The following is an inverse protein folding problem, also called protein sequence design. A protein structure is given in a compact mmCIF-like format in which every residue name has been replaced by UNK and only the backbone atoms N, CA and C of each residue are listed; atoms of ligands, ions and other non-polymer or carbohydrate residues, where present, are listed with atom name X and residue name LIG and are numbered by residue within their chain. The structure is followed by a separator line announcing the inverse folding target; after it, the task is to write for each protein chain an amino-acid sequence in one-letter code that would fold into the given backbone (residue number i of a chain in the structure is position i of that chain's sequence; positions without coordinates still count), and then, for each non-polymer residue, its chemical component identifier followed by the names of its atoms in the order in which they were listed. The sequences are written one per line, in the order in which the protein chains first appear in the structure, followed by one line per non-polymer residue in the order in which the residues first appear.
data_IF_109251622368
#
_entry.id   IF_109251622368
#
_cell.length_a   1.000
_cell.length_b   1.000
_cell.length_c   1.000
_cell.angle_alpha   90.00
_cell.angle_beta   90.00
_cell.angle_gamma   90.00
#
_symmetry.space_group_name_H-M   'P 1'
#
loop_
_entity.id
_entity.type
_entity.pdbx_description
1 polymer ?
#
# COMPACT_ATOMS: atom_id res chain seq x y z
N UNK A 1 -8.98 -4.75 -8.31
CA UNK A 1 -9.11 -4.11 -9.08
C UNK A 1 -7.56 -3.45 -8.62
N UNK A 2 -6.66 -1.90 -9.44
CA UNK A 2 -5.69 -1.65 -8.63
C UNK A 2 -4.46 -1.97 -8.52
N UNK A 3 -3.31 -1.68 -7.86
CA UNK A 3 -2.14 -2.12 -8.25
C UNK A 3 -1.72 -3.37 -7.62
N UNK A 4 -0.72 -4.48 -8.10
CA UNK A 4 -0.68 -5.78 -8.56
C UNK A 4 0.83 -5.99 -7.98
N UNK A 5 1.11 -6.94 -7.26
CA UNK A 5 2.01 -8.27 -8.15
C UNK A 5 2.02 -9.68 -9.50
N UNK A 6 2.00 -9.07 -10.44
CA UNK A 6 2.26 -10.56 -11.11
C UNK A 6 3.38 -11.22 -11.03
N UNK A 7 3.20 -12.73 -10.52
CA UNK A 7 4.24 -13.69 -9.99
C UNK A 7 4.25 -14.63 -11.42
N UNK A 8 3.62 -14.55 -12.48
CA UNK A 8 3.77 -15.83 -13.21
C UNK A 8 4.85 -15.44 -14.15
N UNK A 9 5.89 -16.69 -14.42
CA UNK A 9 7.10 -16.40 -15.18
C UNK A 9 7.05 -16.44 -16.64
N UNK A 10 6.00 -16.21 -17.56
CA UNK A 10 5.99 -15.89 -18.81
C UNK A 10 4.57 -15.98 -19.20
N UNK A 11 4.04 -15.75 -20.67
CA UNK A 11 3.14 -15.35 -21.27
C UNK A 11 2.26 -14.61 -20.77
N UNK A 12 1.13 -14.49 -21.35
CA UNK A 12 0.30 -13.56 -20.67
C UNK A 12 0.03 -13.08 -19.34
N UNK A 13 -0.13 -12.16 -18.93
CA UNK A 13 -0.71 -11.84 -17.77
C UNK A 13 -2.42 -12.00 -17.61
N UNK A 14 -2.86 -12.10 -16.59
CA UNK A 14 -4.64 -12.64 -16.47
C UNK A 14 -4.90 -11.00 -16.68
N UNK A 15 -5.99 -10.66 -17.06
CA UNK A 15 -7.04 -9.39 -16.75
C UNK A 15 -6.69 -8.80 -15.80
N UNK A 16 -6.59 -7.20 -15.81
CA UNK A 16 -5.86 -6.38 -14.56
C UNK A 16 -6.95 -4.92 -15.37
N UNK A 17 -7.72 -5.13 -13.85
CA UNK A 17 -8.12 -3.84 -13.91
C UNK A 17 -7.75 -2.87 -13.34
N UNK A 18 -7.97 -1.54 -13.32
CA UNK A 18 -7.26 -0.36 -12.80
C UNK A 18 -8.35 0.69 -12.80
N UNK A 19 -8.27 1.75 -11.81
CA UNK A 19 -9.49 2.47 -11.61
C UNK A 19 -8.79 3.86 -12.42
N UNK A 20 -9.10 4.76 -12.80
CA UNK A 20 -8.81 6.14 -13.13
C UNK A 20 -9.84 7.27 -13.17
N UNK A 21 -9.73 8.33 -12.70
CA UNK A 21 -10.34 9.90 -12.61
C UNK A 21 -11.25 9.92 -13.45
N UNK A 22 -9.73 10.76 -14.05
CA UNK A 22 -10.28 11.47 -15.59
C UNK A 22 -9.31 11.02 -17.10
N UNK A 23 -8.02 11.60 -16.49
CA UNK A 23 -7.20 11.49 -17.99
C UNK A 23 -5.79 10.43 -16.82
N UNK A 24 -5.13 9.56 -17.40
CA UNK A 24 -4.25 8.73 -17.14
C UNK A 24 -3.70 8.61 -18.28
N UNK A 25 -2.05 8.02 -18.10
CA UNK A 25 -0.87 7.59 -19.26
C UNK A 25 -0.63 5.77 -18.25
N UNK A 26 -0.52 5.23 -19.31
CA UNK A 26 0.41 3.98 -18.72
C UNK A 26 1.63 3.92 -19.33
N UNK A 27 2.84 3.56 -18.63
CA UNK A 27 3.99 3.75 -18.63
C UNK A 27 3.92 2.60 -18.38
N UNK A 28 5.11 1.77 -19.46
CA UNK A 28 6.01 0.91 -19.13
C UNK A 28 7.09 0.92 -19.01
N UNK A 29 8.06 -0.17 -17.94
CA UNK A 29 9.45 0.21 -17.26
C UNK A 29 10.38 -1.01 -17.28
N UNK A 30 11.35 -1.11 -18.02
CA UNK A 30 12.48 -2.41 -17.88
C UNK A 30 13.86 -1.87 -17.67
N UNK A 31 14.37 -1.38 -16.50
CA UNK A 31 15.47 -0.76 -16.15
C UNK A 31 15.11 0.92 -16.64
N UNK A 32 14.96 1.48 -17.73
CA UNK A 32 14.69 2.58 -18.14
C UNK A 32 13.61 2.50 -18.65
N UNK A 33 12.32 3.58 -18.92
CA UNK A 33 11.11 3.82 -19.62
C UNK A 33 10.86 3.40 -21.01
N UNK A 34 10.26 2.32 -21.12
CA UNK A 34 9.83 1.59 -22.77
C UNK A 34 9.56 2.42 -23.29
N UNK A 35 8.47 2.81 -22.87
CA UNK A 35 7.25 3.74 -23.32
C UNK A 35 6.00 3.73 -23.01
N UNK A 36 4.99 4.38 -23.45
CA UNK A 36 4.01 5.01 -22.95
C UNK A 36 2.81 3.68 -24.02
N UNK A 37 1.74 3.21 -23.39
CA UNK A 37 1.13 2.16 -24.04
C UNK A 37 -0.64 3.12 -23.69
N UNK A 38 -1.21 2.97 -24.91
CA UNK A 38 -2.25 3.03 -25.37
C UNK A 38 -3.47 1.90 -25.55
N UNK A 39 -4.44 2.26 -25.66
CA UNK A 39 -5.68 1.14 -26.05
C UNK A 39 -6.17 1.49 -27.33
N UNK A 40 -5.99 1.05 -28.05
CA UNK A 40 -7.00 1.07 -29.51
C UNK A 40 -7.33 -0.54 -29.90
N UNK A 41 -8.89 -0.71 -30.20
CA UNK A 41 -9.94 -2.07 -31.18
C UNK A 41 -9.24 -3.02 -30.10
N UNK A 42 -9.71 -2.77 -28.85
CA UNK A 42 -9.69 -3.99 -27.63
C UNK A 42 -8.01 -4.88 -27.78
N UNK A 43 -6.40 -3.82 -28.23
CA UNK A 43 -5.39 -4.04 -27.95
C UNK A 43 -4.77 -2.75 -27.24
N UNK A 44 -3.84 -3.53 -26.46
CA UNK A 44 -2.71 -2.53 -25.80
C UNK A 44 -1.84 -2.49 -27.10
N UNK A 45 -1.24 -1.30 -27.17
CA UNK A 45 -0.21 -0.77 -28.08
C UNK A 45 0.91 0.03 -27.77
N UNK A 46 1.74 -0.37 -27.55
CA UNK A 46 3.47 -0.04 -27.19
C UNK A 46 3.82 1.08 -28.01
N UNK A 47 3.73 2.93 -27.68
CA UNK A 47 3.85 3.83 -28.84
C UNK A 47 3.17 3.86 -29.94
N UNK A 48 1.81 3.74 -29.43
CA UNK A 48 0.65 3.67 -30.72
C UNK A 48 0.42 2.87 -31.55
N UNK A 49 1.76 1.56 -32.09
CA UNK A 49 2.59 0.90 -33.22
C UNK A 49 2.49 -0.25 -32.98
N UNK A 50 2.85 -0.78 -31.88
CA UNK A 50 3.40 -1.56 -31.69
C UNK A 50 2.55 -2.83 -30.79
N UNK A 51 1.90 -4.07 -31.28
CA UNK A 51 0.97 -4.60 -30.03
C UNK A 51 1.34 -5.12 -29.20
N UNK A 52 1.11 -4.99 -27.80
CA UNK A 52 1.55 -5.37 -26.43
C UNK A 52 0.84 -6.44 -25.80
N UNK A 53 -0.75 -6.20 -25.71
CA UNK A 53 -1.62 -6.93 -25.06
C UNK A 53 -2.84 -7.18 -25.90
N UNK A 54 -3.43 -8.11 -25.54
CA UNK A 54 -4.74 -8.08 -25.61
C UNK A 54 -5.36 -9.16 -25.03
N UNK A 55 -6.71 -9.78 -24.48
CA UNK A 55 -7.71 -8.18 -24.96
C UNK A 55 -7.26 -6.85 -23.97
N UNK A 56 -7.69 -5.72 -24.35
CA UNK A 56 -7.77 -4.18 -23.45
C UNK A 56 -8.73 -3.43 -23.73
N UNK A 57 -9.77 -3.01 -22.60
CA UNK A 57 -10.93 -2.30 -22.61
C UNK A 57 -10.71 -0.71 -21.68
N UNK A 58 -11.14 0.50 -22.08
CA UNK A 58 -11.48 1.13 -21.55
C UNK A 58 -13.37 1.07 -21.09
N UNK A 59 -13.23 1.31 -19.86
CA UNK A 59 -14.69 1.75 -19.86
C UNK A 59 -14.98 3.32 -18.65
N UNK A 60 -15.88 4.07 -18.28
CA UNK A 60 -16.07 4.74 -17.78
C UNK A 60 -15.39 4.35 -15.90
N UNK A 61 -14.36 5.04 -15.95
CA UNK A 61 -13.74 5.15 -14.58
C UNK A 61 -12.81 3.93 -14.07
N UNK A 62 -12.45 3.05 -15.11
CA UNK A 62 -11.74 1.76 -15.11
C UNK A 62 -11.26 0.87 -16.11
N UNK A 63 -10.00 0.98 -16.61
CA UNK A 63 -9.52 -0.03 -18.23
C UNK A 63 -8.75 -1.06 -17.76
N UNK A 64 -9.43 -2.08 -18.37
CA UNK A 64 -8.53 -3.80 -18.35
C UNK A 64 -7.98 -3.61 -19.38
N UNK A 65 -6.82 -4.16 -18.43
CA UNK A 65 -5.27 -4.85 -19.70
C UNK A 65 -4.66 -5.62 -19.61
N UNK A 66 -4.64 -6.71 -20.38
CA UNK A 66 -3.96 -8.12 -20.82
C UNK A 66 -2.84 -7.67 -21.20
N UNK A 67 -2.09 -8.47 -20.65
CA UNK A 67 -0.62 -8.39 -21.67
C UNK A 67 0.17 -9.66 -22.34
N UNK A 68 0.49 -9.47 -23.41
CA UNK A 68 0.80 -10.66 -24.14
C UNK A 68 2.00 -11.62 -23.34
N UNK A 69 2.96 -10.72 -22.83
CA UNK A 69 4.09 -11.11 -22.07
C UNK A 69 4.10 -10.87 -20.97
N UNK A 70 4.63 -11.07 -19.53
CA UNK A 70 4.98 -10.72 -18.88
C UNK A 70 6.34 -10.70 -18.31
N UNK A 71 7.40 -10.69 -19.05
CA UNK A 71 8.40 -10.77 -19.15
C UNK A 71 9.13 -9.39 -20.51
N UNK A 72 8.43 -9.07 -20.61
CA UNK A 72 8.53 -7.48 -21.76
C UNK A 72 8.88 -6.30 -20.81
N UNK A 73 8.36 -6.66 -19.78
CA UNK A 73 8.49 -5.30 -18.83
C UNK A 73 8.61 -5.75 -17.23
N UNK A 74 9.16 -4.71 -16.41
CA UNK A 74 9.37 -5.01 -14.63
C UNK A 74 8.49 -4.57 -14.36
N UNK A 75 7.99 -3.15 -14.59
CA UNK A 75 6.94 -2.58 -13.83
C UNK A 75 6.13 -1.81 -15.11
N UNK A 76 4.97 -2.02 -14.54
CA UNK A 76 3.78 -0.87 -15.36
C UNK A 76 3.13 -0.13 -14.17
N UNK A 77 3.42 1.54 -14.50
CA UNK A 77 2.92 2.65 -13.83
C UNK A 77 1.74 3.26 -14.82
N UNK A 78 0.59 3.50 -13.76
CA UNK A 78 -0.45 4.33 -14.13
C UNK A 78 -0.60 5.70 -13.48
N UNK A 79 -0.32 6.64 -14.05
CA UNK A 79 0.28 8.00 -13.80
C UNK A 79 -1.29 8.28 -14.30
N UNK A 80 -1.35 9.53 -13.03
CA UNK A 80 -3.11 10.23 -13.12
C UNK A 80 -2.72 11.09 -13.74
N UNK A 81 -2.96 12.03 -14.87
CA UNK A 81 -2.50 13.29 -15.61
C UNK A 81 -3.69 14.50 -14.87
N UNK A 82 -2.99 15.03 -13.62
CA UNK A 82 -2.95 16.18 -13.02
C UNK A 82 -1.90 17.05 -13.05
N UNK A 83 -2.83 18.45 -12.39
CA UNK A 83 -1.02 19.12 -12.53
C UNK A 83 -0.01 18.89 -11.70
N UNK A 84 -0.05 17.69 -11.15
CA UNK A 84 0.87 17.16 -10.10
C UNK A 84 0.37 15.61 -10.49
N UNK A 85 1.31 14.96 -11.58
CA UNK A 85 1.42 13.93 -11.89
C UNK A 85 1.90 13.26 -10.66
N UNK A 86 0.74 11.62 -10.40
CA UNK A 86 1.41 10.74 -8.97
C UNK A 86 0.57 9.33 -9.65
N UNK A 87 1.72 8.53 -9.33
CA UNK A 87 1.19 7.14 -9.52
C UNK A 87 -0.16 6.32 -9.05
N UNK A 88 -0.70 6.25 -9.73
CA UNK A 88 -2.23 6.26 -9.40
C UNK A 88 -2.58 4.85 -8.96
N UNK A 89 -1.62 3.57 -10.11
CA UNK A 89 -1.79 2.57 -9.52
C UNK A 89 -0.05 1.58 -9.99
N UNK A 90 0.51 0.71 -9.78
CA UNK A 90 1.58 0.14 -10.28
C UNK A 90 1.06 -1.54 -10.22
N UNK A 91 2.18 -2.09 -11.24
CA UNK A 91 2.36 -3.21 -11.10
C UNK A 91 3.96 -3.60 -11.40
N UNK A 92 3.69 -4.48 -10.56
CA UNK A 92 5.24 -5.56 -10.70
C UNK A 92 5.76 -6.61 -10.95
N UNK A 93 6.28 -6.71 -12.23
CA UNK A 93 6.20 -8.41 -12.94
C UNK A 93 7.68 -8.68 -12.37
N UNK A 94 7.11 -10.08 -11.14
CA UNK A 94 7.80 -10.14 -10.46
C UNK A 94 8.03 -12.11 -10.47
N UNK A 95 8.94 -12.49 -11.62
CA UNK A 95 8.37 -14.21 -11.83
C UNK A 95 8.63 -14.53 -10.24
N UNK A 96 7.85 -15.46 -10.54
CA UNK A 96 7.81 -16.66 -9.44
C UNK A 96 7.86 -16.05 -7.75
N UNK A 97 7.62 -14.17 -8.06
CA UNK A 97 7.31 -13.75 -6.69
C UNK A 97 9.03 -13.84 -6.11
N UNK A 98 9.91 -14.17 -6.94
CA UNK A 98 10.85 -13.47 -6.22
C UNK A 98 11.33 -12.54 -6.54
N UNK A 99 11.02 -11.63 -4.80
CA UNK A 99 11.17 -10.12 -4.64
C UNK A 99 13.12 -10.10 -5.33
N UNK A 100 13.56 -8.65 -4.98
CA UNK A 100 15.19 -8.53 -5.30
C UNK A 100 14.92 -7.15 -3.83
N UNK A 101 16.01 -7.33 -3.30
CA UNK A 101 16.64 -6.41 -2.47
C UNK A 101 16.77 -5.19 -3.71
N UNK A 102 15.89 -3.77 -2.96
CA UNK A 102 15.94 -3.02 -3.68
C UNK A 102 17.51 -1.66 -3.63
N UNK A 103 18.04 -1.52 -4.44
CA UNK A 103 19.19 -0.21 -4.33
C UNK A 103 18.98 0.60 -3.44
N UNK A 104 19.99 1.54 -2.51
CA UNK A 104 19.90 2.87 -1.71
C UNK A 104 18.59 3.72 -2.37
N UNK A 105 17.60 3.89 -1.77
CA UNK A 105 16.98 5.10 -1.85
C UNK A 105 15.83 4.48 -3.00
N UNK A 106 15.38 3.43 -3.70
CA UNK A 106 14.33 3.13 -4.18
C UNK A 106 13.61 1.76 -3.12
N UNK A 107 11.90 1.77 -3.28
CA UNK A 107 10.75 1.46 -2.74
C UNK A 107 10.97 -0.52 -2.77
N UNK A 108 11.22 -0.75 -1.65
CA UNK A 108 11.37 -2.05 -1.52
C UNK A 108 9.71 -2.43 -1.53
N UNK A 109 9.29 -3.37 -2.84
CA UNK A 109 7.80 -4.30 -2.78
C UNK A 109 7.52 -4.88 -2.32
N UNK A 110 8.52 -5.76 -1.56
CA UNK A 110 7.93 -6.91 -0.62
C UNK A 110 7.73 -6.56 0.43
N UNK A 111 8.09 -5.24 1.43
CA UNK A 111 7.94 -4.64 2.24
C UNK A 111 6.17 -4.35 2.64
N UNK A 112 5.78 -3.69 0.97
CA UNK A 112 4.27 -3.37 1.03
C UNK A 112 3.46 -4.41 0.54
N UNK A 113 3.95 -5.80 -0.05
CA UNK A 113 2.98 -6.74 -0.75
C UNK A 113 2.15 -7.27 0.49
N UNK A 114 1.22 -7.58 0.67
CA UNK A 114 0.04 -7.33 -0.62
C UNK A 114 0.07 -5.68 -1.23
N UNK A 115 -0.31 -5.59 -2.40
CA UNK A 115 -0.43 -4.13 -2.89
C UNK A 115 -1.96 -3.75 -3.47
N UNK A 116 -2.90 -4.74 -3.39
CA UNK A 116 -4.04 -4.74 -3.11
C UNK A 116 -4.21 -5.64 -1.79
N UNK A 117 -5.52 -4.48 -1.08
CA UNK A 117 -5.40 -4.84 0.51
C UNK A 117 -6.92 -5.10 0.28
N UNK A 118 -7.78 -5.80 0.88
CA UNK A 118 -9.27 -5.51 0.79
C UNK A 118 -9.53 -5.75 2.61
N UNK A 119 -10.17 -4.87 3.26
CA UNK A 119 -10.26 -4.19 4.59
C UNK A 119 -11.71 -4.27 5.06
N UNK A 120 -12.44 -4.91 4.44
CA UNK A 120 -14.00 -4.05 5.11
C UNK A 120 -14.42 -4.78 6.38
N UNK A 121 -13.45 -5.99 7.06
CA UNK A 121 -14.04 -6.87 7.79
C UNK A 121 -13.27 -6.16 9.20
N UNK A 122 -12.36 -5.35 8.94
CA UNK A 122 -11.19 -4.77 10.03
C UNK A 122 -11.00 -3.64 10.10
N UNK A 123 -11.45 -2.68 11.43
CA UNK A 123 -11.77 -1.70 11.91
C UNK A 123 -10.18 -0.83 11.53
N UNK A 124 -9.10 -1.52 11.58
CA UNK A 124 -7.88 -0.87 11.28
C UNK A 124 -7.30 -1.78 10.45
N UNK A 125 -6.21 -1.01 10.04
CA UNK A 125 -5.35 -2.36 9.33
C UNK A 125 -3.92 -1.51 8.82
N UNK A 126 -2.78 -2.19 8.65
CA UNK A 126 -1.56 -2.03 8.86
C UNK A 126 -0.66 -1.59 6.96
N UNK A 127 -0.20 -1.02 6.41
CA UNK A 127 0.70 -1.17 5.40
C UNK A 127 2.25 -0.73 5.75
N UNK A 128 3.18 -0.93 5.70
CA UNK A 128 4.42 -0.99 5.42
C UNK A 128 4.84 -0.35 4.35
N UNK A 129 6.01 0.85 4.29
CA UNK A 129 6.42 0.72 3.16
C UNK A 129 8.02 1.40 3.64
N UNK A 130 8.78 0.90 2.73
CA UNK A 130 10.55 0.84 2.30
C UNK A 130 11.08 1.37 1.64
N UNK A 131 12.26 2.37 1.83
CA UNK A 131 13.23 2.20 1.22
C UNK A 131 14.06 1.64 0.95
N UNK A 132 15.56 1.36 -0.06
CA UNK A 132 16.82 0.87 0.70
C UNK A 132 17.64 1.55 1.16
N UNK A 133 18.44 0.87 1.87
CA UNK A 133 19.98 1.32 2.36
C UNK A 133 19.76 2.05 3.87
N UNK A 134 19.81 1.49 4.86
CA UNK A 134 19.56 1.58 6.18
C UNK A 134 20.30 2.89 6.62
N UNK A 135 21.60 3.30 6.19
CA UNK A 135 22.39 4.57 6.28
C UNK A 135 22.12 5.46 5.13
N UNK A 136 21.33 5.29 4.36
CA UNK A 136 21.48 6.32 3.26
C UNK A 136 20.22 7.22 3.63
N UNK A 137 20.70 8.90 3.06
CA UNK A 137 20.15 9.94 3.63
C UNK A 137 19.25 10.41 2.38
N UNK A 138 18.26 9.18 1.69
CA UNK A 138 17.59 10.17 0.87
C UNK A 138 16.19 10.76 0.86
N UNK A 139 15.46 11.21 0.21
CA UNK A 139 14.11 11.42 0.52
C UNK A 139 13.47 10.52 0.37
N UNK A 140 12.06 10.39 0.67
CA UNK A 140 11.02 9.76 0.85
C UNK A 140 9.73 10.55 0.81
N UNK A 141 8.57 9.71 0.57
CA UNK A 141 7.40 10.57 0.36
C UNK A 141 6.34 9.56 0.26
N UNK A 142 5.18 9.99 1.75
CA UNK A 142 3.66 8.87 1.33
C UNK A 142 3.18 9.97 1.23
N UNK A 143 2.00 9.38 0.39
CA UNK A 143 0.88 10.21 -0.59
C UNK A 143 -0.77 9.46 -0.64
N UNK A 144 -1.69 10.03 -0.26
CA UNK A 144 -2.61 9.80 -0.22
C UNK A 144 -3.70 10.20 -1.45
N UNK A 145 -4.13 9.92 -1.73
CA UNK A 145 -4.99 10.17 -2.99
C UNK A 145 -4.26 11.32 -3.98
N UNK A 146 -3.15 11.59 -4.36
CA UNK A 146 -2.14 12.43 -4.84
C UNK A 146 -2.07 13.80 -3.48
N UNK A 147 -2.50 13.53 -2.68
CA UNK A 147 -2.04 14.34 -1.18
C UNK A 147 -0.83 13.90 -0.49
N UNK A 148 0.32 14.52 -0.39
CA UNK A 148 1.36 14.28 -0.09
C UNK A 148 1.23 14.85 1.60
N UNK A 149 1.07 13.86 2.86
CA UNK A 149 1.06 13.61 4.00
C UNK A 149 2.68 13.27 5.04
N UNK A 150 3.54 12.83 4.30
CA UNK A 150 4.44 12.48 4.88
C UNK A 150 5.73 12.71 3.95
N UNK A 151 6.77 13.55 4.59
CA UNK A 151 8.31 13.53 4.07
C UNK A 151 9.09 13.29 4.91
N UNK A 152 9.92 12.29 3.84
CA UNK A 152 11.44 12.29 4.90
C UNK A 152 12.74 12.80 4.21
N UNK A 153 13.19 12.65 5.15
CA UNK A 153 15.20 12.32 4.49
C UNK A 153 16.00 11.24 5.89
N UNK A 154 15.95 10.52 4.82
CA UNK A 154 17.16 9.12 5.73
C UNK A 154 15.93 9.18 6.71
N UNK A 155 15.86 8.52 7.76
CA UNK A 155 14.63 8.11 8.93
C UNK A 155 14.02 9.01 9.73
N UNK A 156 14.67 10.86 8.81
CA UNK A 156 13.73 11.67 9.87
C UNK A 156 12.64 12.42 8.99
N UNK A 157 11.42 12.20 9.68
CA UNK A 157 10.13 12.99 9.40
C UNK A 157 10.45 14.51 9.12
N UNK A 158 10.22 14.93 8.08
CA UNK A 158 10.48 16.55 7.90
C UNK A 158 9.30 17.17 7.81
N UNK A 159 8.26 16.54 7.26
CA UNK A 159 6.86 16.96 7.33
C UNK A 159 5.66 16.17 7.79
N UNK A 160 5.22 16.46 8.66
CA UNK A 160 4.20 15.82 9.25
C UNK A 160 2.53 16.23 8.86
N UNK A 161 1.92 16.09 8.05
CA UNK A 161 0.69 16.06 7.81
C UNK A 161 -0.14 15.05 7.87
N UNK A 162 0.09 13.95 8.69
CA UNK A 162 -1.51 13.35 9.37
C UNK A 162 -0.33 12.99 10.84
N UNK A 163 -1.00 12.66 11.48
CA UNK A 163 -0.81 11.87 13.18
C UNK A 163 0.09 10.40 12.83
N UNK A 164 -0.35 9.67 11.82
CA UNK A 164 0.31 8.54 11.74
C UNK A 164 1.57 8.91 11.01
N UNK A 165 2.04 9.77 10.78
CA UNK A 165 3.56 10.37 9.96
C UNK A 165 4.41 10.36 11.39
N UNK A 166 5.22 9.37 11.07
CA UNK A 166 6.52 9.12 12.40
C UNK A 166 7.64 9.11 11.72
N UNK A 167 8.48 9.12 12.37
CA UNK A 167 10.14 8.73 11.51
C UNK A 167 10.08 7.24 11.36
N UNK A 168 10.64 7.12 10.43
CA UNK A 168 11.05 5.57 9.33
C UNK A 168 12.23 4.69 10.71
N UNK A 169 11.38 3.50 10.51
CA UNK A 169 12.40 2.25 11.39
C UNK A 169 13.70 2.38 10.94
N UNK A 170 14.60 2.36 11.47
CA UNK A 170 15.91 1.86 10.79
C UNK A 170 16.22 0.08 11.19
N UNK A 171 16.29 -0.71 9.96
CA UNK A 171 16.48 -1.98 9.87
C UNK A 171 17.76 -2.52 8.91
N UNK A 172 19.19 -2.41 10.37
CA UNK A 172 20.24 -3.00 9.40
C UNK A 172 20.01 -4.55 8.89
N UNK A 173 19.55 -4.96 9.62
CA UNK A 173 19.88 -6.52 8.85
C UNK A 173 19.31 -6.88 7.39
N UNK A 174 17.99 -5.66 7.38
CA UNK A 174 17.13 -6.02 6.14
C UNK A 174 18.27 -4.95 5.17
N UNK A 175 18.84 -3.85 5.52
CA UNK A 175 19.29 -2.66 5.05
C UNK A 175 18.28 -1.82 4.34
N UNK A 176 17.35 -1.38 4.83
CA UNK A 176 15.98 -0.66 4.76
C UNK A 176 15.73 0.27 5.67
N UNK A 177 15.06 1.73 5.07
CA UNK A 177 14.04 2.52 6.46
C UNK A 177 12.50 1.85 5.88
N UNK A 178 12.31 2.19 6.67
CA UNK A 178 10.65 1.79 6.98
C UNK A 178 9.63 2.42 7.62
N UNK A 179 8.88 2.78 7.16
CA UNK A 179 7.56 3.69 7.48
C UNK A 179 6.52 2.31 7.91
N UNK A 180 5.93 2.16 8.76
CA UNK A 180 4.73 1.43 9.55
C UNK A 180 3.60 2.02 9.55
N UNK A 181 2.66 2.57 9.06
CA UNK A 181 1.66 2.79 8.58
C UNK A 181 0.36 1.85 9.56
N UNK A 182 -0.50 2.40 10.70
CA UNK A 182 -1.62 2.17 11.10
C UNK A 182 -3.13 2.96 10.58
N UNK A 183 -3.68 2.36 9.73
CA UNK A 183 -5.09 3.48 9.15
C UNK A 183 -6.04 2.81 9.67
N UNK A 184 -7.22 3.84 9.90
CA UNK A 184 -8.48 3.29 10.34
C UNK A 184 -9.14 3.04 8.92
N UNK A 185 -10.08 2.09 8.85
CA UNK A 185 -11.03 1.67 8.01
C UNK A 185 -12.40 2.84 7.69
N UNK A 186 -12.21 3.37 6.68
CA UNK A 186 -12.64 4.89 5.82
C UNK A 186 -14.35 3.58 5.73
N UNK A 187 -15.71 4.64 6.21
CA UNK A 187 -16.76 4.21 5.48
C UNK A 187 -17.47 4.91 4.47
N UNK A 188 -17.11 6.30 4.01
CA UNK A 188 -17.89 7.22 3.30
C UNK A 188 -16.94 7.42 1.91
N UNK A 189 -16.02 6.42 1.81
CA UNK A 189 -15.44 6.01 0.71
C UNK A 189 -15.22 4.69 0.32
N UNK A 190 -15.44 3.92 -1.30
CA UNK A 190 -15.40 2.65 -1.01
C UNK A 190 -13.89 1.70 -1.11
N UNK A 191 -12.58 3.05 -1.72
CA UNK A 191 -11.58 2.48 -2.49
C UNK A 191 -10.15 3.93 -2.40
N UNK A 192 -9.34 3.76 -1.94
CA UNK A 192 -8.45 4.32 -2.07
C UNK A 192 -6.83 4.35 -2.55
N UNK A 193 -5.86 4.99 -2.66
CA UNK A 193 -4.72 4.49 -3.03
C UNK A 193 -3.46 5.42 -2.19
N UNK A 194 -2.99 4.13 -1.73
CA UNK A 194 -1.30 4.90 -1.09
C UNK A 194 -0.09 4.71 -1.46
N UNK A 195 0.34 6.13 -2.08
CA UNK A 195 0.90 5.87 -2.89
C UNK A 195 2.79 6.18 -2.15
N UNK A 196 4.00 5.40 -2.23
CA UNK A 196 5.08 5.77 -1.63
C UNK A 196 6.02 6.26 -2.35
N UNK A 197 6.91 6.89 -2.65
CA UNK A 197 7.88 6.86 -3.42
C UNK A 197 9.22 7.29 -2.75
N UNK A 198 10.39 6.69 -3.56
CA UNK A 198 11.56 7.07 -2.94
C UNK A 198 12.41 8.08 -4.24
N UNK A 199 13.81 7.47 -3.95
CA UNK A 199 14.78 8.24 -5.20
C UNK A 199 14.23 8.84 -6.67
N UNK A 200 13.92 7.07 -7.20
CA UNK A 200 13.41 6.84 -8.30
C UNK A 200 12.45 5.79 -8.77
N UNK A 201 11.78 5.26 -7.88
CA UNK A 201 10.48 4.66 -8.09
C UNK A 201 9.98 5.00 -6.86
N UNK A 202 8.92 4.13 -7.12
CA UNK A 202 7.10 4.62 -6.60
C UNK A 202 6.59 3.18 -6.36
N UNK A 203 5.74 3.36 -5.73
CA UNK A 203 5.09 2.02 -5.31
C UNK A 203 3.52 2.73 -4.64
N UNK A 204 2.54 1.70 -5.85
CA UNK A 204 0.88 2.07 -4.61
C UNK A 204 0.30 1.01 -3.96
N UNK A 205 -0.54 0.96 -3.27
CA UNK A 205 -1.35 0.38 -2.21
C UNK A 205 -2.61 0.55 -2.67
N UNK A 206 -2.98 -0.38 -3.20
CA UNK A 206 -4.92 -0.11 -3.62
C UNK A 206 -5.57 -1.09 -2.52
N UNK A 207 -6.16 0.24 -1.65
CA UNK A 207 -7.02 -0.27 -0.35
C UNK A 207 -8.68 -0.21 -0.79
N UNK A 208 -9.10 -1.56 -0.62
CA UNK A 208 -10.65 -1.30 -1.46
C UNK A 208 -11.42 -2.10 0.39
N UNK A 209 -12.17 -0.76 0.71
CA UNK A 209 -13.08 -0.71 1.89
C UNK A 209 -14.31 -1.61 1.65
N UNK A 210 -14.63 -2.30 0.92
CA UNK A 210 -16.17 -2.84 0.12
C UNK A 210 -15.88 -4.13 0.03
N UNK A 211 -14.64 -4.86 -0.64
CA UNK A 211 -14.39 -6.40 -0.34
C UNK A 211 -13.63 -6.38 1.14
N UNK A 212 -13.50 -7.84 0.77
CA UNK A 212 -13.04 -8.67 2.05
C UNK A 212 -12.03 -9.91 1.26
N UNK A 213 -11.52 -10.41 1.81
CA UNK A 213 -10.92 -11.82 1.38
C UNK A 213 -9.42 -11.76 0.98
N UNK A 214 -8.57 -12.45 0.47
CA UNK A 214 -7.05 -12.32 -0.08
C UNK A 214 -7.26 -11.62 -1.27
N UNK A 215 -6.15 -11.11 -1.41
CA UNK A 215 -5.76 -10.28 -2.71
C UNK A 215 -5.26 -11.59 -3.60
N UNK A 216 -5.53 -11.55 -5.24
CA UNK A 216 -5.33 -12.16 -5.96
C UNK A 216 -3.94 -12.47 -6.36
N UNK A 217 -3.17 -11.08 -6.13
CA UNK A 217 -1.52 -11.67 -5.82
C UNK A 217 -0.63 -12.53 -4.83
N UNK A 218 -1.77 -12.42 -3.70
CA UNK A 218 -1.41 -13.64 -3.09
C UNK A 218 -1.09 -14.74 -3.26
N UNK A 219 -2.71 -15.41 -3.88
CA UNK A 219 -3.24 -16.48 -4.25
C UNK A 219 -1.77 -16.91 -5.54
N UNK A 220 -1.52 -15.90 -6.42
CA UNK A 220 -0.94 -16.27 -7.37
C UNK A 220 0.52 -16.34 -7.03
N UNK A 221 0.60 -15.95 -6.10
CA UNK A 221 2.61 -16.27 -5.31
C UNK A 221 2.44 -16.99 -4.46
N UNK A 222 1.57 -17.53 -3.82
CA UNK A 222 1.39 -18.87 -3.05
C UNK A 222 2.19 -20.26 -3.76
N UNK A 223 1.64 -20.20 -4.83
CA UNK A 223 1.71 -21.53 -5.94
C UNK A 223 3.49 -21.77 -5.95
N UNK A 224 4.36 -20.27 -5.54
CA UNK A 224 5.77 -20.82 -5.24
C UNK A 224 6.52 -21.13 -4.32
N UNK A 225 7.14 -21.91 -3.99
CA UNK A 225 7.53 -22.80 -3.62
C UNK A 225 8.44 -21.91 -1.94
N UNK A 226 9.00 -21.02 -2.74
CA UNK A 226 9.96 -20.07 -2.30
C UNK A 226 8.76 -18.78 -1.14
N UNK A 227 7.58 -18.78 -1.28
CA UNK A 227 7.20 -18.00 -0.74
C UNK A 227 6.22 -18.77 0.92
N UNK A 228 7.52 -19.19 1.35
CA UNK A 228 6.71 -20.08 3.00
C UNK A 228 6.30 -19.31 3.58
N UNK A 229 6.31 -17.72 3.57
CA UNK A 229 6.46 -17.04 4.87
C UNK A 229 5.31 -15.57 4.11
N UNK A 230 4.23 -16.36 3.41
CA UNK A 230 3.02 -15.39 3.25
C UNK A 230 2.11 -15.49 4.34
N UNK A 231 1.99 -16.47 5.42
CA UNK A 231 1.08 -16.50 6.31
C UNK A 231 1.28 -15.90 7.31
N UNK A 232 2.15 -15.50 7.84
CA UNK A 232 3.20 -14.06 8.33
C UNK A 232 2.65 -12.88 8.27
N UNK A 233 3.16 -12.85 6.68
CA UNK A 233 2.01 -11.43 6.45
C UNK A 233 0.54 -11.07 6.75
N UNK A 234 -0.08 -12.27 6.48
CA UNK A 234 -1.10 -11.99 6.89
C UNK A 234 -1.96 -12.64 8.28
N UNK A 235 -1.24 -13.18 8.44
CA UNK A 235 -1.35 -13.04 10.49
C UNK A 235 -0.95 -11.92 11.19
N UNK A 236 0.13 -10.97 10.50
CA UNK A 236 0.06 -9.76 11.71
C UNK A 236 -0.88 -8.37 11.49
N UNK A 237 -2.20 -8.90 11.52
CA UNK A 237 -2.72 -7.65 11.90
C UNK A 237 -3.14 -7.82 13.62
N UNK A 238 -2.61 -7.42 14.32
CA UNK A 238 -2.60 -7.55 15.67
C UNK A 238 -3.89 -6.58 16.09
N UNK A 239 -5.15 -7.59 16.56
CA UNK A 239 -6.38 -7.37 17.37
C UNK A 239 -5.28 -6.33 18.32
N UNK A 240 -5.35 -5.06 18.08
CA UNK A 240 -5.32 -4.05 19.48
C UNK A 240 -6.23 -4.80 20.48
N UNK A 241 -5.75 -5.23 21.41
CA UNK A 241 -6.91 -5.69 22.53
C UNK A 241 -7.55 -4.13 22.64
N UNK A 242 -8.73 -4.18 22.95
CA UNK A 242 -9.61 -3.00 23.67
C UNK A 242 -9.04 -3.17 24.80
N UNK A 243 -8.21 -2.33 25.89
CA UNK A 243 -8.54 -2.16 27.08
C UNK A 243 -10.23 -2.06 27.15
N UNK A 244 -10.75 -2.75 27.41
CA UNK A 244 -12.11 -2.76 28.21
C UNK A 244 -11.41 -2.68 29.15
N UNK A 245 -11.58 -1.41 29.77
CA UNK A 245 -11.54 -0.80 31.37
C UNK A 245 -12.36 -1.80 32.17
N UNK A 246 -12.08 -3.35 32.46
CA UNK A 246 -12.92 -3.85 33.77
C UNK A 246 -12.46 -3.23 34.84
N UNK A 247 -13.74 -1.98 35.33
CA UNK A 247 -14.18 -1.93 36.64
C UNK A 247 -13.79 -3.16 37.86
N UNK A 248 -12.93 -3.40 38.18
CA UNK A 248 -12.66 -4.02 39.08
C UNK A 248 -12.98 -3.42 40.51
N UNK A 249 -14.65 -3.53 40.95
CA UNK A 249 -15.26 -3.76 42.65
C UNK A 249 -13.69 -4.20 43.07
N UNK A 250 -13.17 -3.79 43.61
CA UNK A 250 -12.26 -4.51 44.79
C UNK A 250 -13.19 -4.00 46.27
N UNK A 251 -13.57 -4.87 46.99
CA UNK A 251 -14.53 -4.89 47.84
C UNK A 251 -12.88 -4.59 49.00
N UNK A 252 -12.83 -3.37 49.50
CA UNK A 252 -12.39 -2.98 50.27
C UNK A 252 -13.48 -3.22 51.95
N UNK A 253 -12.90 -4.39 52.88
CA UNK A 253 -13.42 -4.16 54.08
C UNK A 253 -12.86 -3.65 54.88
N UNK A 254 -12.81 -2.06 55.23
CA UNK A 254 -12.74 -2.04 57.32
C UNK A 254 -12.97 -0.91 57.75
N UNK A 255 -13.35 -1.53 59.05
CA UNK A 255 -13.70 -1.45 60.11
C UNK A 255 -13.12 0.11 60.90
N UNK A 256 -14.63 0.91 61.22
CA UNK A 256 -13.68 1.75 62.23
C UNK A 256 -14.78 3.33 61.83
N UNK A 257 -15.34 3.36 63.26
CA UNK A 257 -16.78 4.18 63.81
C UNK A 257 -17.19 5.30 62.71
N UNK A 258 -18.21 5.85 62.92
CA UNK A 258 -18.99 6.83 62.74
C UNK A 258 -18.63 8.00 63.12
N UNK A 259 -18.77 9.53 62.96
CA UNK A 259 -18.92 10.93 63.44
C UNK A 259 -19.55 11.11 62.70
N UNK A 260 -20.82 11.69 63.24
CA UNK A 260 -22.01 12.53 62.51
C UNK A 260 -21.27 14.45 62.82
N UNK A 261 -21.02 14.76 61.28
CA UNK A 261 -21.74 16.46 61.55
C UNK A 261 -22.41 16.97 60.24
N UNK A 262 -22.88 17.42 60.02
CA UNK A 262 -23.93 18.53 59.47
C UNK A 262 -23.68 19.32 58.32
N UNK A 263 -24.44 19.30 57.24
CA UNK A 263 -24.64 20.30 55.99
C UNK A 263 -24.11 21.79 56.15
N UNK A 264 -23.61 22.21 55.73
CA UNK A 264 -23.93 23.87 55.36
C UNK A 264 -23.65 24.35 54.41
N UNK A 265 -24.38 24.34 53.38
CA UNK A 265 -24.01 25.11 51.93
C UNK A 265 -23.91 26.75 52.35
N UNK A 266 -22.43 27.36 51.59
CA UNK A 266 -22.57 28.77 51.18
C UNK A 266 -22.16 29.11 49.72
N UNK A 267 -23.03 29.32 49.09
CA UNK A 267 -22.86 30.21 47.95
C UNK A 267 -22.21 31.48 47.76
N UNK A 268 -21.24 31.73 47.16
CA UNK A 268 -20.66 33.62 46.51
C UNK A 268 -20.14 33.13 45.47
#
# INVERSE_FOLDING_TARGET
WGSRVIGKPSGPSDTMSYEYNDNYRTVLINDSVLGTMSIKRNQCMLWETKPWGEPCNIFPGYVNITLNNVTAQKIMEMDEITARPRVASTTFFVPHCNFTKPAPGEVDVWTSFPLSRFVKDTPWFRVDFAVGGANYDSTATFDINATSLCFWRGTKLLHKGAEFCTDMVKDESADLRVFRGVFPRKTNISRESFAFAGLKTALTVSIDYSQSGISPEVADCKQYAKVKDLSTLVATMPAYATKTSTRNNSKTTSSGPASMHTCRAIIA
#
